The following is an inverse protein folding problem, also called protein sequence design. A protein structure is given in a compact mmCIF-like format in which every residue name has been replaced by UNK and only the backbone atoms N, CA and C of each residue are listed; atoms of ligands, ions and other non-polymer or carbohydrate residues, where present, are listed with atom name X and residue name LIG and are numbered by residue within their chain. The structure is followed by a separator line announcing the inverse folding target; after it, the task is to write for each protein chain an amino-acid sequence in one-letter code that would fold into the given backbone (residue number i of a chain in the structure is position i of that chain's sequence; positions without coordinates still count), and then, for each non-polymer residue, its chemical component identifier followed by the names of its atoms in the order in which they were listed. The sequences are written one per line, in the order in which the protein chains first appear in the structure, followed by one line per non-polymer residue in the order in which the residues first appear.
data_IF_103919754637
#
_entry.id   IF_103919754637
#
_cell.length_a   1.000
_cell.length_b   1.000
_cell.length_c   1.000
_cell.angle_alpha   90.00
_cell.angle_beta   90.00
_cell.angle_gamma   90.00
#
_symmetry.space_group_name_H-M   'P 1'
#
loop_
_entity.id
_entity.type
_entity.pdbx_description
1 polymer ?
#
# COMPACT_ATOMS: atom_id res chain seq x y z
N UNK A 1 -10.88 -0.70 30.56
CA UNK A 1 -11.51 0.27 30.23
C UNK A 1 -10.25 0.91 28.79
N UNK A 2 -10.78 0.22 27.69
CA UNK A 2 -10.06 0.74 26.34
C UNK A 2 -10.49 2.26 25.77
N UNK A 3 -8.87 3.23 26.34
CA UNK A 3 -8.63 4.57 25.59
C UNK A 3 -9.67 4.18 24.29
N UNK A 4 -10.37 5.50 24.44
CA UNK A 4 -10.75 5.69 22.86
C UNK A 4 -10.14 6.49 22.05
N UNK A 5 -9.64 5.41 21.11
CA UNK A 5 -8.65 6.04 20.26
C UNK A 5 -8.78 7.60 19.39
N UNK A 6 -8.10 9.01 20.11
CA UNK A 6 -8.45 10.15 19.31
C UNK A 6 -7.90 10.03 17.97
N UNK A 7 -8.85 10.57 17.23
CA UNK A 7 -7.88 10.23 15.69
C UNK A 7 -7.41 11.73 15.50
N UNK A 8 -5.90 11.44 15.02
CA UNK A 8 -5.14 12.29 14.98
C UNK A 8 -5.51 13.31 14.05
N UNK A 9 -5.42 14.73 13.80
CA UNK A 9 -5.84 15.27 13.23
C UNK A 9 -4.93 14.98 11.63
N UNK A 10 -5.45 15.12 9.96
CA UNK A 10 -4.73 15.00 9.13
C UNK A 10 -3.95 16.44 8.75
N UNK A 11 -4.06 17.22 9.27
CA UNK A 11 -3.45 18.80 8.87
C UNK A 11 -3.58 19.23 10.19
N UNK A 12 -2.13 19.58 10.57
CA UNK A 12 -1.42 20.13 11.95
C UNK A 12 0.09 19.70 12.11
N UNK A 13 0.60 20.01 13.00
CA UNK A 13 2.01 19.53 13.62
C UNK A 13 1.50 18.51 14.65
N UNK A 14 1.77 17.22 14.49
CA UNK A 14 2.25 16.30 15.90
C UNK A 14 3.85 15.95 16.11
N UNK A 15 4.14 15.92 17.21
CA UNK A 15 5.18 15.44 17.89
C UNK A 15 5.14 14.49 18.40
N UNK A 16 6.18 13.47 18.37
CA UNK A 16 6.06 11.91 18.44
C UNK A 16 7.47 11.93 19.28
N UNK A 17 7.71 11.85 20.81
CA UNK A 17 8.18 11.63 21.79
C UNK A 17 8.96 11.29 22.32
N UNK A 18 9.80 10.72 23.01
CA UNK A 18 10.58 10.25 23.89
C UNK A 18 10.56 8.59 23.46
N UNK A 19 11.08 8.48 22.17
CA UNK A 19 11.45 7.55 21.26
C UNK A 19 12.82 6.47 22.04
N UNK A 20 12.76 5.49 22.18
CA UNK A 20 13.83 5.10 22.79
C UNK A 20 14.62 4.58 21.42
N UNK A 21 13.81 4.12 20.61
CA UNK A 21 14.87 3.52 19.00
C UNK A 21 14.14 4.35 17.50
N UNK A 22 14.78 5.26 16.77
CA UNK A 22 14.18 5.74 15.70
C UNK A 22 15.07 4.92 14.75
N UNK A 23 14.19 4.39 13.59
CA UNK A 23 15.30 3.82 12.33
C UNK A 23 14.25 4.78 11.38
N UNK A 24 15.33 4.90 10.30
CA UNK A 24 14.97 5.33 8.97
C UNK A 24 13.80 4.67 8.10
N UNK A 25 14.46 3.39 7.91
CA UNK A 25 14.08 2.56 6.79
C UNK A 25 15.15 2.65 5.69
N UNK A 26 15.97 3.26 5.74
CA UNK A 26 17.54 3.26 4.66
C UNK A 26 18.54 2.46 5.32
N UNK A 27 18.81 1.16 4.68
CA UNK A 27 19.57 0.43 4.93
C UNK A 27 21.09 0.42 5.48
N UNK A 28 21.81 1.89 5.03
CA UNK A 28 23.07 2.67 4.80
C UNK A 28 23.26 3.13 5.90
N UNK A 29 21.79 3.73 6.92
CA UNK A 29 22.05 4.55 8.06
C UNK A 29 20.42 4.64 9.00
N UNK A 30 20.50 3.09 9.28
CA UNK A 30 19.06 2.83 9.70
C UNK A 30 18.56 3.27 11.14
N UNK A 31 19.80 3.66 11.86
CA UNK A 31 19.21 4.03 12.88
C UNK A 31 19.34 5.80 13.48
N UNK A 32 18.71 6.68 13.46
CA UNK A 32 18.37 7.96 13.77
C UNK A 32 18.91 8.55 15.02
N UNK A 33 19.76 9.62 15.51
CA UNK A 33 20.02 9.81 16.79
C UNK A 33 18.83 11.15 17.28
N UNK A 34 17.74 10.76 17.73
CA UNK A 34 16.87 11.62 17.87
C UNK A 34 15.74 10.75 19.35
N UNK A 35 15.39 11.38 19.56
CA UNK A 35 14.34 11.03 20.84
C UNK A 35 13.04 11.34 20.22
N UNK A 36 12.72 12.13 18.94
CA UNK A 36 11.34 13.06 18.62
C UNK A 36 11.50 12.70 17.28
N UNK A 37 9.78 12.76 16.98
CA UNK A 37 9.88 12.75 15.22
C UNK A 37 8.66 13.99 15.24
N UNK A 38 8.73 15.32 14.60
CA UNK A 38 7.60 15.75 14.25
C UNK A 38 7.57 16.04 12.87
N UNK A 39 6.26 16.09 12.72
CA UNK A 39 5.66 15.48 11.45
C UNK A 39 4.23 16.36 11.07
N UNK A 40 4.45 17.04 10.14
CA UNK A 40 3.89 18.73 10.03
C UNK A 40 2.84 17.92 8.29
N UNK A 41 1.05 17.96 8.35
CA UNK A 41 0.46 17.89 7.51
C UNK A 41 0.66 16.76 7.09
N UNK A 42 0.69 15.25 7.61
CA UNK A 42 0.99 14.24 7.24
C UNK A 42 2.36 13.95 6.85
N UNK A 43 3.48 15.07 6.85
CA UNK A 43 4.62 14.32 6.54
C UNK A 43 5.67 14.64 7.66
N UNK A 44 6.92 13.80 7.46
CA UNK A 44 8.18 13.99 8.34
C UNK A 44 8.85 15.26 7.58
N UNK A 45 8.42 16.45 9.16
CA UNK A 45 9.02 17.90 8.86
C UNK A 45 11.11 17.54 9.44
N UNK A 46 10.64 16.55 11.06
CA UNK A 46 12.10 17.10 11.63
C UNK A 46 12.13 15.84 12.46
N UNK A 47 13.46 16.15 13.24
CA UNK A 47 14.11 15.13 14.11
C UNK A 47 13.96 16.01 15.37
N UNK A 48 13.37 16.89 15.92
CA UNK A 48 13.74 18.26 16.90
C UNK A 48 12.89 18.28 17.37
N UNK A 49 12.41 18.72 19.06
CA UNK A 49 11.10 18.50 19.21
C UNK A 49 11.16 20.67 19.35
N UNK A 50 9.90 20.83 18.51
CA UNK A 50 9.00 22.09 18.36
C UNK A 50 7.84 22.24 18.81
N UNK A 51 6.88 23.07 19.01
CA UNK A 51 5.68 23.42 19.72
C UNK A 51 4.84 22.83 18.46
N UNK A 52 3.80 21.84 18.52
CA UNK A 52 2.63 20.98 18.12
C UNK A 52 1.86 20.85 18.67
N UNK A 53 0.78 21.12 17.43
CA UNK A 53 -0.75 21.15 17.85
C UNK A 53 -1.18 19.68 18.85
N UNK A 54 -0.59 18.46 18.48
CA UNK A 54 -1.16 17.49 19.22
C UNK A 54 0.52 16.73 19.40
N UNK A 55 0.51 16.09 20.60
CA UNK A 55 1.68 15.02 21.19
C UNK A 55 1.52 13.65 20.82
N UNK A 56 2.64 12.40 21.16
CA UNK A 56 2.31 11.26 21.21
C UNK A 56 3.62 10.95 21.93
N UNK A 57 3.30 10.64 23.19
CA UNK A 57 4.66 9.67 23.77
C UNK A 57 4.42 8.48 23.34
N UNK A 58 5.96 8.18 22.79
CA UNK A 58 6.04 6.84 22.62
C UNK A 58 6.84 5.71 23.94
N UNK A 59 6.93 6.55 25.01
CA UNK A 59 7.76 5.84 26.24
C UNK A 59 8.45 4.34 26.31
N UNK A 60 9.76 5.14 25.35
CA UNK A 60 10.43 4.60 24.82
C UNK A 60 10.50 3.52 24.11
N UNK A 61 9.64 3.55 23.43
CA UNK A 61 9.17 2.37 22.42
C UNK A 61 9.97 2.54 21.07
N UNK A 62 10.01 1.65 20.31
CA UNK A 62 10.86 2.30 19.05
C UNK A 62 9.65 2.51 17.46
N UNK A 63 10.15 3.48 17.29
CA UNK A 63 9.19 3.99 16.19
C UNK A 63 10.05 3.94 14.58
N UNK A 64 9.42 3.21 13.51
CA UNK A 64 10.02 2.94 12.75
C UNK A 64 8.72 3.21 11.16
N UNK A 65 9.11 3.16 10.07
CA UNK A 65 8.73 3.42 9.06
C UNK A 65 7.30 1.92 9.25
N UNK A 66 6.54 2.23 8.95
CA UNK A 66 5.20 0.90 8.27
C UNK A 66 5.78 0.01 7.53
N UNK A 67 5.59 -1.44 8.01
CA UNK A 67 6.17 -2.01 7.27
C UNK A 67 5.16 -2.39 5.86
N UNK A 68 5.66 -2.96 4.54
CA UNK A 68 5.08 -2.88 3.07
C UNK A 68 4.74 -4.58 3.33
N UNK A 69 3.68 -4.87 2.47
CA UNK A 69 3.49 -6.35 1.79
C UNK A 69 3.36 -5.89 0.59
N UNK A 70 4.43 -6.61 -0.42
CA UNK A 70 4.86 -6.25 -1.45
C UNK A 70 3.95 -6.65 -2.19
N UNK A 71 2.59 -7.99 -2.28
CA UNK A 71 2.01 -9.60 -2.59
C UNK A 71 0.76 -9.65 -1.72
N UNK A 72 0.29 -8.89 -2.08
CA UNK A 72 -1.59 -9.03 -1.94
C UNK A 72 -2.30 -8.52 -3.11
N UNK A 73 -3.49 -9.37 -2.75
CA UNK A 73 -4.28 -9.57 -3.72
C UNK A 73 -5.81 -8.86 -3.28
N UNK A 74 -5.37 -7.03 -3.10
CA UNK A 74 -6.65 -6.38 -3.06
C UNK A 74 -7.58 -6.81 -3.97
N UNK A 75 -9.14 -6.42 -4.06
CA UNK A 75 -10.06 -6.51 -4.88
C UNK A 75 -10.46 -4.78 -4.62
N UNK A 76 -12.00 -4.83 -4.08
CA UNK A 76 -12.82 -3.61 -3.53
C UNK A 76 -12.98 -3.79 -2.27
N UNK A 77 -12.16 -2.49 -1.55
CA UNK A 77 -12.17 -2.70 -0.46
C UNK A 77 -11.53 -3.60 0.39
N UNK A 78 -12.11 -3.82 2.02
CA UNK A 78 -11.40 -4.35 3.33
C UNK A 78 -11.82 -5.85 3.00
N UNK A 79 -12.72 -6.47 2.01
CA UNK A 79 -12.86 -7.84 1.58
C UNK A 79 -12.09 -8.97 0.99
N UNK A 80 -11.67 -9.92 1.19
CA UNK A 80 -11.62 -11.17 0.03
C UNK A 80 -12.44 -11.78 -0.17
N UNK A 81 -13.12 -12.13 -1.30
CA UNK A 81 -14.11 -12.70 -1.43
C UNK A 81 -13.67 -14.44 -1.63
N UNK A 82 -12.47 -14.42 -1.83
CA UNK A 82 -11.85 -15.81 -1.63
C UNK A 82 -11.94 -16.38 -0.39
N UNK A 83 -11.16 -15.25 0.67
CA UNK A 83 -11.26 -15.97 1.72
C UNK A 83 -12.50 -16.04 2.58
N UNK A 84 -13.48 -15.01 2.06
CA UNK A 84 -14.77 -15.11 2.84
C UNK A 84 -14.22 -13.94 4.04
N UNK A 85 -13.01 -13.22 4.45
CA UNK A 85 -12.41 -12.25 4.96
C UNK A 85 -12.75 -10.68 5.10
N UNK A 86 -13.94 -10.56 5.97
CA UNK A 86 -13.64 -8.74 6.40
C UNK A 86 -12.65 -8.18 7.30
N UNK A 87 -12.21 -7.07 7.11
CA UNK A 87 -11.01 -6.55 8.00
C UNK A 87 -9.76 -7.11 7.61
N UNK A 88 -9.69 -7.82 6.33
CA UNK A 88 -8.19 -8.60 6.21
C UNK A 88 -7.13 -7.44 6.33
N UNK A 89 -7.23 -5.83 5.98
CA UNK A 89 -5.86 -5.14 5.95
C UNK A 89 -6.06 -4.72 7.55
N UNK A 90 -7.08 -4.27 8.08
CA UNK A 90 -6.78 -4.24 9.64
C UNK A 90 -6.36 -5.41 10.29
N UNK A 91 -6.38 -6.08 10.25
CA UNK A 91 -5.29 -7.11 11.02
C UNK A 91 -3.69 -7.14 10.50
N UNK A 92 -4.12 -6.77 9.27
CA UNK A 92 -2.62 -6.78 8.78
C UNK A 92 -1.63 -5.00 9.48
N UNK A 93 -2.57 -4.20 9.66
CA UNK A 93 -2.18 -2.83 10.10
C UNK A 93 -1.80 -3.38 11.50
N UNK A 94 -2.67 -4.03 12.15
CA UNK A 94 -2.17 -4.34 13.81
C UNK A 94 -0.89 -5.25 13.96
N UNK A 95 -0.85 -5.71 12.78
CA UNK A 95 0.47 -6.19 12.76
C UNK A 95 1.86 -5.51 11.85
N UNK A 96 1.46 -3.68 12.01
CA UNK A 96 2.53 -2.88 11.77
C UNK A 96 2.32 -3.03 10.14
N UNK A 97 1.66 -3.86 9.26
CA UNK A 97 1.68 -3.46 7.78
C UNK A 97 1.04 -2.43 7.30
N UNK A 98 1.48 -1.04 6.78
CA UNK A 98 0.48 0.20 6.71
C UNK A 98 0.40 0.54 5.34
N UNK A 99 1.57 -0.18 4.27
CA UNK A 99 1.94 -0.51 2.69
C UNK A 99 1.60 -1.72 2.24
N UNK A 100 0.18 -1.45 1.15
CA UNK A 100 0.09 -2.77 0.71
C UNK A 100 0.01 -3.11 -0.98
N UNK A 101 0.97 -3.16 -1.65
CA UNK A 101 1.18 -3.25 -3.07
C UNK A 101 0.28 -4.70 -3.88
N UNK A 102 -0.42 -4.60 -4.90
CA UNK A 102 -0.99 -5.62 -5.69
C UNK A 102 -0.09 -6.23 -6.29
N UNK A 103 -0.16 -7.53 -6.31
CA UNK A 103 -0.22 -8.20 -7.15
C UNK A 103 -1.06 -9.04 -8.14
N UNK A 104 -1.77 -8.52 -8.11
CA UNK A 104 -3.31 -8.87 -9.00
C UNK A 104 -4.47 -8.82 -8.43
N UNK A 105 -5.69 -8.27 -9.30
CA UNK A 105 -6.84 -8.58 -8.43
C UNK A 105 -7.56 -10.07 -9.11
N UNK A 106 -7.15 -10.81 -8.37
CA UNK A 106 -7.07 -12.23 -9.29
C UNK A 106 -8.37 -12.97 -8.18
N UNK A 107 -8.60 -12.73 -7.03
CA UNK A 107 -9.82 -12.94 -6.04
C UNK A 107 -11.15 -12.48 -6.50
N UNK A 108 -11.65 -12.01 -7.32
CA UNK A 108 -12.84 -11.65 -7.94
C UNK A 108 -13.08 -12.95 -8.70
N UNK A 109 -14.66 -13.33 -8.33
CA UNK A 109 -15.58 -14.17 -8.71
C UNK A 109 -15.80 -14.04 -10.45
N UNK A 110 -15.60 -15.04 -11.36
CA UNK A 110 -15.49 -14.53 -12.63
C UNK A 110 -14.54 -13.39 -13.45
N UNK A 111 -13.22 -13.59 -12.50
CA UNK A 111 -12.44 -12.37 -13.00
C UNK A 111 -12.34 -12.47 -14.69
N UNK A 112 -12.43 -11.38 -14.82
CA UNK A 112 -12.26 -10.78 -16.81
C UNK A 112 -10.88 -11.34 -17.22
N UNK A 113 -10.66 -11.68 -18.38
CA UNK A 113 -9.35 -12.29 -18.80
C UNK A 113 -9.37 -11.05 -19.92
N UNK A 114 -10.28 -10.66 -20.40
CA UNK A 114 -10.33 -9.78 -22.17
C UNK A 114 -9.13 -8.85 -21.37
N UNK A 115 -8.52 -7.92 -22.54
CA UNK A 115 -7.76 -6.54 -22.19
C UNK A 115 -9.16 -5.45 -21.60
N UNK A 116 -10.56 -5.23 -22.28
CA UNK A 116 -11.25 -4.40 -21.65
C UNK A 116 -11.70 -4.38 -20.40
N UNK A 117 -12.00 -5.94 -20.22
CA UNK A 117 -12.71 -6.09 -18.64
C UNK A 117 -11.35 -6.01 -17.78
N UNK A 118 -9.88 -6.67 -18.01
CA UNK A 118 -9.09 -6.36 -17.00
C UNK A 118 -8.71 -4.90 -17.00
N UNK A 119 -8.89 -4.21 -18.08
CA UNK A 119 -8.22 -2.82 -18.00
C UNK A 119 -9.24 -2.48 -17.09
N UNK A 120 -10.55 -2.44 -16.86
CA UNK A 120 -11.63 -1.65 -16.35
C UNK A 120 -11.72 -2.23 -15.03
N UNK A 121 -11.46 -3.73 -14.35
CA UNK A 121 -11.11 -3.81 -13.03
C UNK A 121 -9.83 -3.09 -12.49
N UNK A 122 -8.85 -3.50 -13.41
CA UNK A 122 -7.86 -2.46 -13.16
C UNK A 122 -7.89 -1.03 -12.10
N UNK A 123 -8.47 -0.33 -13.06
CA UNK A 123 -8.57 1.02 -13.08
C UNK A 123 -9.82 1.20 -11.94
N UNK A 124 -11.26 0.40 -11.48
CA UNK A 124 -11.79 0.95 -10.69
C UNK A 124 -11.30 -0.38 -9.48
N UNK A 125 -10.34 -0.48 -9.06
CA UNK A 125 -9.58 -0.89 -7.91
C UNK A 125 -8.39 -0.08 -7.54
N UNK A 126 -7.50 0.72 -8.67
CA UNK A 126 -6.84 1.49 -8.34
C UNK A 126 -7.35 2.63 -7.77
N UNK A 127 -9.05 3.40 -8.17
CA UNK A 127 -9.76 4.45 -7.95
C UNK A 127 -10.53 4.38 -6.48
N UNK A 128 -11.00 2.74 -6.28
CA UNK A 128 -11.65 3.07 -4.90
C UNK A 128 -10.52 2.94 -3.71
N UNK A 129 -9.13 2.35 -3.80
CA UNK A 129 -8.11 2.36 -3.09
C UNK A 129 -7.74 4.09 -3.10
N UNK A 130 -7.72 4.24 -4.03
CA UNK A 130 -7.28 6.09 -3.85
C UNK A 130 -8.00 6.93 -3.24
N UNK A 131 -9.14 6.52 -2.98
CA UNK A 131 -10.52 7.51 -2.52
C UNK A 131 -10.96 6.89 -1.35
N UNK A 132 -10.42 5.62 -1.01
CA UNK A 132 -10.52 5.01 0.66
C UNK A 132 -9.15 4.37 0.94
N UNK A 133 -9.18 4.54 2.09
CA UNK A 133 -7.71 4.02 3.30
C UNK A 133 -8.09 3.54 4.34
N UNK A 134 -8.61 2.48 4.80
CA UNK A 134 -9.00 1.78 5.17
C UNK A 134 -7.92 1.77 6.81
N UNK A 135 -8.30 1.91 7.93
CA UNK A 135 -7.87 2.22 8.99
C UNK A 135 -6.35 3.47 8.55
N UNK A 136 -6.23 4.17 7.47
CA UNK A 136 -5.46 4.76 7.19
C UNK A 136 -4.33 4.39 6.20
N UNK A 137 -4.58 2.72 6.04
CA UNK A 137 -3.08 2.07 5.34
C UNK A 137 -3.65 2.47 3.78
N UNK A 138 -2.43 2.42 3.12
CA UNK A 138 -2.11 2.59 2.29
C UNK A 138 -2.20 1.53 0.88
N UNK A 139 -2.69 1.59 0.14
CA UNK A 139 -2.80 0.23 -0.82
C UNK A 139 -3.03 1.08 -2.15
N UNK A 140 -1.75 0.20 -2.64
CA UNK A 140 -1.67 0.16 -4.23
C UNK A 140 -2.09 -1.11 -5.12
N UNK A 141 -3.54 -0.30 -5.44
CA UNK A 141 -4.23 -1.63 -6.25
C UNK A 141 -4.23 -1.33 -7.97
N UNK A 142 -4.91 -2.82 -8.36
CA UNK A 142 -4.84 -2.37 -9.79
C UNK A 142 -3.98 -2.53 -10.94
N UNK A 143 -3.16 -3.93 -10.21
CA UNK A 143 -2.27 -4.28 -11.31
C UNK A 143 -2.83 -5.58 -11.87
N UNK A 144 -2.55 -5.32 -13.43
CA UNK A 144 -3.31 -6.18 -13.76
C UNK A 144 -2.71 -7.53 -13.98
N UNK A 145 -3.42 -8.88 -14.11
CA UNK A 145 -2.70 -10.12 -14.12
C UNK A 145 -2.33 -10.18 -15.75
N UNK A 146 -1.20 -10.43 -16.34
CA UNK A 146 -0.75 -10.52 -17.79
C UNK A 146 -1.62 -12.04 -18.50
N UNK A 147 -1.80 -11.33 -19.52
CA UNK A 147 -2.72 -12.41 -20.22
C UNK A 147 -1.84 -12.29 -21.81
N UNK A 148 -1.70 -13.57 -22.69
CA UNK A 148 -0.69 -13.46 -24.04
C UNK A 148 -1.54 -12.56 -24.68
N UNK A 149 -2.69 -11.90 -25.33
CA UNK A 149 -3.10 -11.48 -26.11
C UNK A 149 -3.36 -9.81 -25.41
N UNK A 150 -2.37 -9.88 -24.26
CA UNK A 150 -2.32 -8.25 -24.34
C UNK A 150 -1.26 -7.48 -24.96
N UNK A 151 -1.03 -6.12 -25.91
CA UNK A 151 -0.10 -5.62 -26.20
C UNK A 151 0.48 -4.46 -25.63
N UNK A 152 1.59 -3.97 -26.16
CA UNK A 152 1.73 -2.83 -25.63
C UNK A 152 1.04 -1.52 -25.45
N UNK A 153 -0.43 -1.45 -25.85
CA UNK A 153 -1.31 -0.44 -26.33
C UNK A 153 -1.87 -1.00 -24.95
N UNK A 154 -2.47 -1.61 -24.92
CA UNK A 154 -3.21 -2.09 -23.37
C UNK A 154 -2.05 -1.54 -22.64
N UNK A 155 -0.91 -2.14 -22.08
CA UNK A 155 0.13 -1.50 -20.94
C UNK A 155 0.14 -0.05 -20.83
N UNK A 156 0.45 0.69 -22.16
CA UNK A 156 0.43 2.25 -22.39
C UNK A 156 -0.78 3.08 -21.86
N UNK A 157 -2.13 2.13 -22.20
CA UNK A 157 -2.86 2.70 -21.37
C UNK A 157 -3.05 2.70 -19.80
N UNK A 158 -3.04 1.89 -19.71
CA UNK A 158 -2.75 1.43 -17.87
C UNK A 158 -1.77 2.56 -17.49
N UNK A 159 -0.33 2.78 -17.94
CA UNK A 159 0.19 3.46 -17.24
C UNK A 159 -0.26 4.76 -17.63
N UNK A 160 -0.95 5.24 -19.02
CA UNK A 160 -1.84 6.69 -18.74
C UNK A 160 -3.18 6.79 -17.80
N UNK A 161 -2.95 5.86 -17.17
CA UNK A 161 -4.33 5.69 -16.06
C UNK A 161 -3.87 5.64 -14.87
N UNK A 162 -2.28 5.65 -14.35
CA UNK A 162 -1.74 5.80 -13.68
C UNK A 162 -1.47 4.65 -12.75
N UNK A 163 -1.31 3.34 -13.58
CA UNK A 163 -1.58 2.02 -12.86
C UNK A 163 0.13 1.68 -13.17
N UNK A 164 1.26 1.58 -12.47
CA UNK A 164 2.50 1.50 -13.27
C UNK A 164 2.93 -0.27 -12.65
N UNK A 165 2.42 -0.84 -12.63
CA UNK A 165 2.24 -2.34 -11.90
C UNK A 165 1.75 -3.09 -13.05
N UNK A 166 2.31 -4.54 -13.25
CA UNK A 166 1.74 -5.55 -13.50
C UNK A 166 1.50 -6.49 -12.03
N UNK A 167 0.45 -7.59 -12.64
CA UNK A 167 0.41 -8.52 -11.32
C UNK A 167 1.51 -9.79 -11.50
N UNK A 168 1.17 -10.70 -10.76
CA UNK A 168 1.82 -11.75 -11.09
C UNK A 168 1.96 -12.57 -12.14
N UNK A 169 2.82 -13.25 -12.74
CA UNK A 169 2.93 -14.03 -13.87
C UNK A 169 3.03 -15.26 -13.26
N UNK A 170 2.01 -15.88 -14.39
CA UNK A 170 1.77 -17.71 -13.91
C UNK A 170 0.21 -17.66 -13.54
N UNK A 171 -0.39 -16.41 -13.05
CA UNK A 171 -1.80 -16.74 -12.57
C UNK A 171 -2.92 -16.68 -13.88
N UNK A 172 -2.55 -15.88 -14.49
CA UNK A 172 -2.59 -15.50 -16.71
C UNK A 172 -2.07 -16.73 -16.99
N UNK A 173 -2.03 -16.43 -18.58
CA UNK A 173 -1.93 -17.02 -19.69
C UNK A 173 -0.38 -17.27 -19.83
N UNK A 174 0.29 -16.09 -19.47
CA UNK A 174 1.74 -15.75 -19.35
C UNK A 174 2.26 -16.55 -18.23
N UNK A 175 2.99 -17.62 -18.76
CA UNK A 175 3.14 -18.71 -17.62
C UNK A 175 5.15 -18.86 -18.08
N UNK A 176 5.26 -18.65 -19.51
CA UNK A 176 6.54 -19.26 -19.91
C UNK A 176 7.90 -18.28 -19.81
N UNK A 177 9.21 -18.38 -19.63
CA UNK A 177 10.08 -17.60 -19.57
C UNK A 177 10.37 -16.36 -20.59
N UNK A 178 9.80 -17.05 -22.02
CA UNK A 178 9.93 -16.24 -23.48
C UNK A 178 8.55 -15.09 -23.10
N UNK A 179 7.06 -15.95 -22.73
CA UNK A 179 6.33 -14.56 -22.82
C UNK A 179 6.20 -13.36 -22.33
N UNK A 180 6.72 -14.24 -20.70
CA UNK A 180 6.78 -13.17 -19.54
C UNK A 180 7.86 -12.20 -20.15
N UNK A 181 9.32 -12.44 -20.66
CA UNK A 181 10.32 -11.42 -20.87
C UNK A 181 9.83 -10.32 -22.13
N UNK A 182 8.79 -11.03 -22.87
CA UNK A 182 8.11 -10.42 -24.06
C UNK A 182 7.09 -9.06 -23.19
N UNK A 183 6.14 -9.69 -22.39
CA UNK A 183 5.32 -8.24 -21.48
C UNK A 183 6.36 -7.46 -20.64
N UNK A 184 7.08 -7.96 -20.12
CA UNK A 184 7.82 -7.30 -18.91
C UNK A 184 9.36 -6.21 -19.96
N UNK A 185 9.25 -6.87 -21.34
CA UNK A 185 10.32 -5.63 -21.85
C UNK A 185 8.94 -4.21 -22.48
N UNK A 186 7.99 -3.87 -22.42
CA UNK A 186 7.12 -3.17 -22.76
C UNK A 186 7.00 -2.15 -21.86
#
# INVERSE_FOLDING_TARGET
MAAEAKELPTKGRILIRNIGLLLSGDLNKPILDSDCLLIEDGLIAGFTAEDADSEIDAQGCAVMPGLIDSHTHPVFGDWTPRQNQLGWIEMNVNGAVTSFLSAGEVHLPGRPKDAEGVRALAMVAQRCFQNFRPIGAKVIAGAPVPELDFDRDFYASLKAAGIHRIGEIGLGTVAKGPDAARVTGW
#
